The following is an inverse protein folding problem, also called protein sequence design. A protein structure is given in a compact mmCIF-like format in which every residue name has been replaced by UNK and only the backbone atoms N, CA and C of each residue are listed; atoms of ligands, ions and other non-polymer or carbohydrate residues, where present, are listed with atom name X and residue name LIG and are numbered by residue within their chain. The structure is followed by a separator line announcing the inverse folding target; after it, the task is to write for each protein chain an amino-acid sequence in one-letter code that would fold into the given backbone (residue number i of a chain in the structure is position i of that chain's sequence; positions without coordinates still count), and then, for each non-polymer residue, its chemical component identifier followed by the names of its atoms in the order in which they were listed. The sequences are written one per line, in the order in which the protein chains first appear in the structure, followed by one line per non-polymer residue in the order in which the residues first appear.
data_IF_559823731360
#
_entry.id   IF_559823731360
#
_cell.length_a   1.000
_cell.length_b   1.000
_cell.length_c   1.000
_cell.angle_alpha   90.00
_cell.angle_beta   90.00
_cell.angle_gamma   90.00
#
_symmetry.space_group_name_H-M   'P 1'
#
loop_
_entity.id
_entity.type
_entity.pdbx_description
1 polymer ?
#
# COMPACT_ATOMS: atom_id res chain seq x y z
N UNK A 1 2.24 26.57 -14.74
CA UNK A 1 1.46 26.90 -12.99
C UNK A 1 3.08 27.65 -12.05
N UNK A 2 3.97 26.33 -11.72
CA UNK A 2 5.20 27.19 -11.45
C UNK A 2 5.55 28.63 -12.05
N UNK A 3 6.09 28.61 -13.11
CA UNK A 3 6.80 30.19 -13.36
C UNK A 3 5.57 31.28 -13.19
N UNK A 4 4.30 30.95 -13.51
CA UNK A 4 3.99 32.04 -12.72
C UNK A 4 3.79 32.49 -11.51
N UNK A 5 4.12 31.90 -10.75
CA UNK A 5 4.38 32.15 -9.07
C UNK A 5 5.39 32.86 -8.73
N UNK A 6 6.12 32.65 -10.18
CA UNK A 6 7.67 33.56 -9.54
C UNK A 6 7.81 34.90 -10.39
N UNK A 7 7.21 35.16 -11.37
CA UNK A 7 7.06 35.57 -12.28
C UNK A 7 7.44 37.65 -11.54
N UNK A 8 7.34 37.74 -10.48
CA UNK A 8 7.23 39.06 -9.35
C UNK A 8 8.36 38.79 -8.83
N UNK A 9 8.79 37.80 -8.64
CA UNK A 9 10.37 37.56 -7.55
C UNK A 9 11.68 37.66 -8.27
N UNK A 10 12.01 38.49 -7.74
CA UNK A 10 13.65 39.11 -8.26
C UNK A 10 14.86 37.81 -7.42
N UNK A 11 15.79 37.73 -8.56
CA UNK A 11 16.78 37.33 -8.08
C UNK A 11 17.46 37.79 -7.13
N UNK A 12 17.71 37.31 -5.64
CA UNK A 12 18.96 38.18 -4.87
C UNK A 12 19.97 38.61 -4.92
N UNK A 13 20.29 37.86 -6.34
CA UNK A 13 21.71 38.16 -6.92
C UNK A 13 21.73 39.16 -7.82
N UNK A 14 20.77 39.26 -8.88
CA UNK A 14 21.10 39.83 -10.08
C UNK A 14 20.11 41.11 -9.91
N UNK A 15 18.78 40.56 -8.84
CA UNK A 15 17.62 41.64 -8.76
C UNK A 15 16.69 41.46 -9.91
N UNK A 16 17.30 40.93 -10.76
CA UNK A 16 16.49 40.74 -12.32
C UNK A 16 15.23 39.50 -12.24
N UNK A 17 13.82 39.73 -12.79
CA UNK A 17 12.66 39.07 -12.17
C UNK A 17 12.73 37.73 -13.42
N UNK A 18 13.70 37.09 -13.07
CA UNK A 18 14.52 35.86 -14.06
C UNK A 18 14.18 34.58 -13.31
N UNK A 19 13.61 34.71 -12.01
CA UNK A 19 13.73 32.82 -12.07
C UNK A 19 12.10 32.23 -12.30
N UNK A 20 12.91 30.47 -12.52
CA UNK A 20 12.30 29.67 -12.96
C UNK A 20 12.17 28.40 -12.63
N UNK A 21 11.58 27.71 -12.46
CA UNK A 21 11.65 26.26 -11.84
C UNK A 21 11.34 25.54 -12.69
N UNK A 22 12.70 24.63 -12.44
CA UNK A 22 13.46 23.35 -13.16
C UNK A 22 12.67 22.29 -12.52
N UNK A 23 12.15 21.29 -13.47
CA UNK A 23 11.87 19.75 -12.84
C UNK A 23 13.36 18.73 -13.30
N UNK A 24 13.77 18.29 -12.22
CA UNK A 24 14.97 17.47 -12.75
C UNK A 24 15.05 16.07 -12.83
N UNK A 25 13.46 15.91 -12.88
CA UNK A 25 13.42 14.39 -12.26
C UNK A 25 12.30 13.72 -11.51
N UNK A 26 11.47 13.30 -12.20
CA UNK A 26 10.31 12.32 -11.53
C UNK A 26 9.99 10.96 -11.32
N UNK A 27 9.33 10.40 -10.45
CA UNK A 27 10.17 9.30 -10.00
C UNK A 27 7.97 9.29 -9.03
N UNK A 28 7.23 8.42 -9.94
CA UNK A 28 6.02 8.33 -9.64
C UNK A 28 5.20 9.76 -9.64
N UNK A 29 4.65 10.37 -8.81
CA UNK A 29 4.19 11.35 -8.48
C UNK A 29 4.62 12.46 -8.24
N UNK A 30 5.91 12.10 -7.80
CA UNK A 30 7.13 13.16 -6.80
C UNK A 30 7.75 13.43 -7.75
N UNK A 31 8.16 15.19 -7.80
CA UNK A 31 9.59 15.52 -8.62
C UNK A 31 10.02 15.78 -7.66
N UNK A 32 11.17 16.22 -8.54
CA UNK A 32 12.59 17.06 -7.79
C UNK A 32 12.12 18.33 -9.07
N UNK A 33 12.19 19.67 -7.65
CA UNK A 33 11.83 20.44 -8.41
C UNK A 33 13.27 21.66 -8.13
N UNK A 34 13.99 22.83 -8.67
CA UNK A 34 14.98 23.11 -8.47
C UNK A 34 14.72 24.65 -9.38
N UNK A 35 14.79 25.75 -8.14
CA UNK A 35 14.82 26.57 -8.68
C UNK A 35 15.88 27.84 -9.23
N UNK A 36 15.78 28.20 -10.01
CA UNK A 36 17.73 28.83 -10.86
C UNK A 36 16.88 30.08 -11.24
N UNK A 37 18.09 30.88 -11.23
CA UNK A 37 17.75 32.29 -12.28
C UNK A 37 18.11 31.74 -13.46
N UNK A 38 17.63 32.11 -14.80
CA UNK A 38 17.58 32.54 -16.40
C UNK A 38 19.24 32.75 -16.34
N UNK A 39 18.99 34.55 -15.93
CA UNK A 39 20.03 35.29 -16.42
C UNK A 39 21.78 35.21 -15.49
N UNK A 40 21.63 34.63 -14.49
CA UNK A 40 22.56 34.58 -13.65
C UNK A 40 23.16 32.87 -13.42
N UNK A 41 24.22 32.57 -13.00
CA UNK A 41 24.42 30.83 -12.86
C UNK A 41 24.12 31.24 -11.32
N UNK A 42 23.24 31.46 -10.79
CA UNK A 42 23.11 31.40 -9.75
C UNK A 42 21.90 30.13 -9.39
N UNK A 43 21.95 29.02 -8.90
CA UNK A 43 20.94 27.96 -8.23
C UNK A 43 20.64 27.87 -7.03
N UNK A 44 19.34 28.25 -6.72
CA UNK A 44 18.59 27.98 -5.62
C UNK A 44 18.63 26.42 -5.27
N UNK A 45 18.47 25.94 -4.04
CA UNK A 45 18.58 24.75 -3.09
C UNK A 45 17.53 23.81 -4.43
N UNK A 46 17.21 22.59 -4.13
CA UNK A 46 17.00 21.35 -4.85
C UNK A 46 15.65 20.46 -4.06
N UNK A 47 14.47 20.19 -3.61
CA UNK A 47 13.79 19.63 -3.00
C UNK A 47 12.95 18.84 -3.34
N UNK A 48 12.72 17.81 -3.00
CA UNK A 48 11.69 17.06 -3.89
C UNK A 48 9.87 17.15 -3.10
N UNK A 49 8.87 17.58 -4.56
CA UNK A 49 7.58 17.33 -3.81
C UNK A 49 6.97 17.05 -2.87
N UNK A 50 7.75 15.74 -2.08
CA UNK A 50 7.40 14.77 -1.28
C UNK A 50 8.84 14.78 -0.47
N UNK A 51 8.34 14.59 0.97
CA UNK A 51 9.52 14.02 2.15
C UNK A 51 9.98 12.48 1.56
N UNK A 52 10.88 12.15 1.84
CA UNK A 52 11.25 10.35 2.12
C UNK A 52 10.88 9.71 3.50
N UNK A 53 9.99 9.10 3.32
CA UNK A 53 10.19 8.12 4.66
C UNK A 53 11.06 7.51 5.03
N UNK A 54 11.24 7.87 6.37
CA UNK A 54 12.33 8.03 7.52
C UNK A 54 13.38 6.39 7.34
N UNK A 55 12.33 5.64 7.06
CA UNK A 55 12.77 4.23 6.83
C UNK A 55 12.91 3.75 5.48
N UNK A 56 12.96 4.57 4.85
CA UNK A 56 13.12 3.90 2.99
C UNK A 56 13.42 4.66 2.22
N UNK A 57 14.20 5.10 1.31
CA UNK A 57 14.27 6.28 0.07
C UNK A 57 13.17 5.89 -1.08
N UNK A 58 12.08 5.93 -0.68
CA UNK A 58 10.80 5.81 -0.92
C UNK A 58 10.04 7.13 -0.54
N UNK A 59 9.53 7.74 -1.50
CA UNK A 59 8.86 9.05 -1.90
C UNK A 59 7.25 8.45 -0.92
N UNK A 60 6.72 9.53 0.22
CA UNK A 60 5.77 9.59 0.89
C UNK A 60 4.48 9.67 0.35
N UNK A 61 4.26 10.42 -0.86
CA UNK A 61 3.34 10.55 -2.14
C UNK A 61 3.10 9.41 -2.28
N UNK A 62 3.80 8.49 -3.49
CA UNK A 62 3.77 7.44 -3.72
C UNK A 62 2.84 6.75 -2.98
N UNK A 63 3.28 6.39 -1.74
CA UNK A 63 2.99 5.62 -0.94
C UNK A 63 1.17 6.18 -0.87
N UNK A 64 0.91 7.44 -0.28
CA UNK A 64 -0.31 7.74 -0.55
C UNK A 64 -1.27 7.26 -1.36
N UNK A 65 -0.98 7.76 -2.78
CA UNK A 65 -1.40 7.68 -3.86
C UNK A 65 -1.73 5.90 -3.90
N UNK A 66 -0.81 5.13 -4.13
CA UNK A 66 -1.26 3.73 -3.72
C UNK A 66 -2.06 3.50 -2.70
N UNK A 67 -1.87 3.57 -1.54
CA UNK A 67 -2.66 3.01 0.08
C UNK A 67 -4.34 3.79 -0.36
N UNK A 68 -4.31 5.07 -1.07
CA UNK A 68 -5.90 6.00 -1.73
C UNK A 68 -6.12 4.98 -2.53
N UNK A 69 -5.83 4.75 -3.75
CA UNK A 69 -6.35 4.17 -4.61
C UNK A 69 -6.61 2.31 -4.40
N UNK A 70 -5.72 1.73 -3.48
CA UNK A 70 -6.46 0.20 -2.69
C UNK A 70 -7.98 0.75 -1.63
N UNK A 71 -7.40 1.62 -0.85
CA UNK A 71 -8.48 1.52 -0.04
C UNK A 71 -9.96 2.06 -0.49
N UNK A 72 -10.43 2.85 -2.05
CA UNK A 72 -11.01 2.53 -2.45
C UNK A 72 -11.23 1.18 -3.48
N UNK A 73 -10.57 0.22 -3.73
CA UNK A 73 -10.80 -1.08 -4.09
C UNK A 73 -10.21 -0.89 -5.80
N UNK A 74 -9.17 -0.12 -6.02
CA UNK A 74 -8.62 0.53 -7.36
C UNK A 74 -7.08 -0.08 -7.44
N UNK A 75 -7.36 -0.22 -8.90
CA UNK A 75 -5.71 -0.94 -9.09
C UNK A 75 -5.10 0.24 -10.07
N UNK A 76 -3.80 -0.37 -10.27
CA UNK A 76 -2.95 0.49 -11.08
C UNK A 76 -3.38 0.86 -12.58
N UNK A 77 -4.27 0.35 -13.20
CA UNK A 77 -5.38 0.64 -14.05
C UNK A 77 -5.94 1.92 -14.18
N UNK A 78 -6.82 2.16 -12.86
CA UNK A 78 -7.30 3.22 -12.21
C UNK A 78 -7.07 4.65 -11.88
N UNK A 79 -5.81 4.08 -11.30
CA UNK A 79 -4.88 5.29 -10.84
C UNK A 79 -4.12 6.08 -12.19
N UNK A 80 -3.74 5.30 -13.68
CA UNK A 80 -3.62 5.80 -14.71
C UNK A 80 -4.50 6.65 -15.02
N UNK A 81 -5.80 6.44 -15.47
CA UNK A 81 -6.96 6.42 -15.95
C UNK A 81 -7.45 8.32 -14.95
N UNK A 82 -6.66 7.96 -13.66
CA UNK A 82 -6.76 8.89 -13.05
C UNK A 82 -6.09 10.10 -13.31
N UNK A 83 -4.55 9.49 -13.57
CA UNK A 83 -3.14 10.49 -13.87
C UNK A 83 -3.77 10.87 -15.66
N UNK A 84 -4.37 10.40 -16.24
CA UNK A 84 -4.30 10.53 -17.85
C UNK A 84 -5.68 11.99 -17.53
N UNK A 85 -6.80 11.88 -16.66
CA UNK A 85 -7.79 12.96 -16.76
C UNK A 85 -7.44 14.14 -15.91
N UNK A 86 -6.11 13.90 -15.22
CA UNK A 86 -5.54 15.31 -14.60
C UNK A 86 -4.25 15.82 -15.37
N UNK A 87 -4.05 14.85 -16.20
CA UNK A 87 -2.90 15.49 -17.13
C UNK A 87 -1.83 15.29 -16.63
N UNK A 88 -1.34 14.51 -15.48
CA UNK A 88 -0.08 14.27 -14.60
C UNK A 88 0.42 13.05 -15.44
N UNK A 89 1.94 13.11 -15.02
CA UNK A 89 2.58 11.51 -15.09
C UNK A 89 2.11 10.31 -14.52
N UNK A 90 1.81 9.60 -15.04
CA UNK A 90 1.39 8.02 -14.68
C UNK A 90 2.55 7.29 -13.48
N UNK A 91 2.01 6.74 -13.06
CA UNK A 91 3.66 5.63 -11.92
C UNK A 91 2.90 4.47 -12.96
N UNK A 92 4.02 3.91 -12.85
CA UNK A 92 4.37 2.95 -14.11
C UNK A 92 4.00 1.40 -13.00
N UNK A 93 3.05 0.67 -13.50
CA UNK A 93 2.93 -0.82 -12.80
C UNK A 93 4.14 -1.55 -12.24
N UNK A 94 5.10 -1.89 -12.08
CA UNK A 94 6.02 -1.91 -11.86
C UNK A 94 6.56 -0.92 -10.57
N UNK A 95 6.62 0.16 -10.62
CA UNK A 95 6.70 0.65 -9.10
C UNK A 95 5.34 0.82 -8.15
N UNK A 96 4.23 0.97 -8.59
CA UNK A 96 2.73 0.00 -8.30
C UNK A 96 3.17 -1.02 -7.52
N UNK A 97 3.10 -1.72 -8.11
CA UNK A 97 3.59 -3.60 -7.32
C UNK A 97 4.66 -3.49 -6.11
N UNK A 98 5.68 -2.43 -6.39
CA UNK A 98 7.30 -2.47 -5.49
C UNK A 98 6.18 -1.17 -4.45
N UNK A 99 5.44 -0.24 -4.39
CA UNK A 99 4.64 0.00 -3.37
C UNK A 99 3.69 -0.94 -2.31
N UNK A 100 3.14 -1.61 -3.03
CA UNK A 100 1.87 -2.37 -3.02
C UNK A 100 2.66 -3.83 -1.93
N UNK A 101 3.64 -4.18 -2.56
CA UNK A 101 4.58 -5.30 -1.46
C UNK A 101 5.03 -4.61 -0.24
N UNK A 102 5.29 -3.21 -0.27
CA UNK A 102 6.02 -2.74 1.25
C UNK A 102 4.63 -2.38 1.99
N UNK A 103 3.78 -1.86 0.87
CA UNK A 103 2.31 -2.00 2.40
C UNK A 103 1.69 -3.06 2.46
N UNK A 104 1.79 -4.13 1.88
CA UNK A 104 1.45 -5.41 2.58
C UNK A 104 2.55 -6.00 3.75
N UNK A 105 3.62 -5.73 3.58
CA UNK A 105 5.18 -5.73 4.92
C UNK A 105 4.69 -5.23 6.09
N UNK A 106 4.21 -4.07 5.66
CA UNK A 106 4.43 -3.04 6.80
C UNK A 106 3.01 -3.73 7.73
N UNK A 107 1.82 -3.98 6.96
CA UNK A 107 0.44 -4.73 7.25
C UNK A 107 0.14 -5.72 8.21
N UNK A 108 1.38 -6.52 7.55
CA UNK A 108 1.15 -7.94 8.27
C UNK A 108 1.74 -7.96 10.02
N UNK A 109 3.05 -6.96 10.66
CA UNK A 109 2.85 -6.54 11.99
C UNK A 109 1.57 -6.15 12.39
N UNK A 110 1.17 -4.92 11.81
CA UNK A 110 -0.33 -4.22 12.05
C UNK A 110 -1.47 -5.04 12.52
N UNK A 111 -1.37 -6.33 11.23
CA UNK A 111 -2.74 -7.49 11.55
C UNK A 111 -2.41 -8.06 13.01
N UNK A 112 -1.48 -8.42 13.44
CA UNK A 112 -0.82 -8.88 14.51
C UNK A 112 -0.97 -8.31 15.84
N UNK A 113 -0.94 -7.02 15.62
CA UNK A 113 -1.01 -6.28 16.66
C UNK A 113 -2.37 -5.98 17.25
N UNK A 114 -3.25 -6.06 15.98
CA UNK A 114 -4.69 -5.50 16.38
C UNK A 114 -5.63 -7.05 16.80
N UNK A 115 -4.76 -7.89 15.97
CA UNK A 115 -5.04 -9.16 16.87
C UNK A 115 -4.71 -9.44 18.17
N UNK A 116 -3.62 -9.53 18.68
CA UNK A 116 -2.79 -9.71 19.68
C UNK A 116 -3.62 -8.44 20.94
N UNK A 117 -3.83 -7.23 20.49
CA UNK A 117 -5.25 -6.71 21.01
C UNK A 117 -6.28 -6.71 21.32
N UNK A 118 -7.14 -7.41 20.77
CA UNK A 118 -8.45 -7.82 20.61
C UNK A 118 -8.38 -9.10 21.32
N UNK A 119 -7.65 -10.14 21.23
CA UNK A 119 -7.24 -11.42 22.39
C UNK A 119 -6.88 -11.04 23.46
N UNK A 120 -6.37 -9.96 24.11
CA UNK A 120 -6.14 -9.72 25.50
C UNK A 120 -7.09 -9.17 26.27
N UNK A 121 -7.48 -7.98 25.46
CA UNK A 121 -9.64 -8.09 26.09
C UNK A 121 -10.36 -9.03 25.99
N UNK A 122 -10.17 -9.66 24.99
CA UNK A 122 -11.13 -11.30 25.01
C UNK A 122 -10.81 -12.30 25.93
N UNK A 123 -9.52 -12.23 26.52
CA UNK A 123 -9.09 -12.97 27.70
C UNK A 123 -9.41 -12.08 29.14
N UNK A 124 -9.05 -11.27 29.03
CA UNK A 124 -9.37 -10.26 30.27
C UNK A 124 -10.92 -10.65 30.64
N UNK A 125 -11.83 -10.34 29.78
CA UNK A 125 -13.34 -10.53 29.70
C UNK A 125 -13.90 -12.05 30.54
N UNK A 126 -13.18 -13.02 30.04
CA UNK A 126 -13.60 -14.25 30.75
C UNK A 126 -12.93 -14.37 31.77
N UNK A 127 -11.76 -13.66 31.99
CA UNK A 127 -11.30 -14.04 33.62
C UNK A 127 -12.31 -13.44 34.30
N UNK A 128 -12.58 -12.26 34.25
CA UNK A 128 -13.28 -11.53 34.78
C UNK A 128 -14.55 -12.11 35.39
N UNK A 129 -15.54 -12.88 34.06
CA UNK A 129 -16.35 -14.50 34.35
C UNK A 129 -16.20 -15.38 35.44
N UNK A 130 -15.15 -15.39 35.31
CA UNK A 130 -13.98 -16.94 35.55
C UNK A 130 -12.72 -16.90 35.91
N UNK A 131 -12.46 -16.50 37.64
CA UNK A 131 -11.47 -16.39 37.79
C UNK A 131 -10.57 -17.41 38.11
N UNK A 132 -10.88 -18.98 37.85
CA UNK A 132 -10.00 -19.73 37.62
C UNK A 132 -9.17 -19.63 36.86
N UNK A 133 -9.48 -19.32 35.67
CA UNK A 133 -9.05 -19.21 34.56
C UNK A 133 -7.47 -18.14 34.47
N UNK A 134 -7.09 -17.22 35.79
CA UNK A 134 -6.40 -15.99 36.13
C UNK A 134 -4.70 -17.21 35.42
N UNK A 135 -4.83 -18.00 35.62
CA UNK A 135 -3.34 -19.00 35.63
C UNK A 135 -3.19 -19.64 33.84
N UNK A 136 -4.45 -19.80 33.43
CA UNK A 136 -4.58 -21.13 32.46
C UNK A 136 -4.05 -20.25 31.24
N UNK A 137 -2.68 -20.96 30.24
CA UNK A 137 -2.14 -20.82 29.70
C UNK A 137 -3.56 -20.66 28.19
N UNK A 138 -4.01 -21.54 28.42
CA UNK A 138 -5.27 -21.36 26.84
C UNK A 138 -6.45 -21.47 27.40
N UNK A 139 -7.56 -20.78 27.32
CA UNK A 139 -8.96 -20.61 27.68
C UNK A 139 -10.08 -21.02 26.22
N UNK A 140 -10.61 -21.23 26.96
CA UNK A 140 -11.68 -21.94 25.63
C UNK A 140 -12.64 -20.61 25.32
N UNK A 141 -12.83 -20.45 24.31
CA UNK A 141 -13.74 -19.28 24.13
C UNK A 141 -14.64 -19.58 23.05
N UNK A 142 -16.26 -18.88 23.12
CA UNK A 142 -17.20 -18.97 22.29
C UNK A 142 -17.09 -18.11 21.37
N UNK A 143 -17.21 -18.56 20.32
CA UNK A 143 -17.02 -18.00 18.98
C UNK A 143 -18.05 -18.15 18.04
N UNK A 144 -18.35 -16.92 17.34
CA UNK A 144 -19.51 -16.58 16.10
C UNK A 144 -17.99 -16.65 14.58
N UNK A 145 -18.73 -17.58 14.07
CA UNK A 145 -17.94 -17.43 12.45
C UNK A 145 -18.80 -16.76 11.62
N UNK A 146 -18.20 -15.96 11.39
CA UNK A 146 -18.75 -14.83 9.74
C UNK A 146 -17.90 -14.62 8.44
N UNK A 147 -18.74 -14.78 7.64
CA UNK A 147 -17.47 -14.31 6.16
C UNK A 147 -18.38 -13.51 4.92
N UNK A 148 -17.21 -13.07 4.30
CA UNK A 148 -17.77 -12.24 3.08
C UNK A 148 -17.02 -12.61 2.10
N UNK A 149 -17.61 -12.89 0.48
CA UNK A 149 -17.34 -12.75 -0.44
C UNK A 149 -17.24 -11.62 -1.10
N UNK A 150 -16.45 -11.27 -2.11
CA UNK A 150 -16.38 -9.66 -3.06
C UNK A 150 -17.25 -10.31 -3.77
N UNK A 151 -17.62 -11.07 -4.56
CA UNK A 151 -19.00 -11.33 -5.46
C UNK A 151 -20.15 -12.04 -5.37
N UNK A 152 -21.06 -11.78 -5.54
CA UNK A 152 -22.09 -12.89 -4.80
C UNK A 152 -22.45 -13.94 -6.07
N UNK A 153 -22.01 -15.31 -5.59
CA UNK A 153 -22.31 -16.34 -6.10
C UNK A 153 -21.17 -17.12 -6.76
N UNK A 154 -21.06 -17.99 -7.65
CA UNK A 154 -19.82 -18.90 -7.86
C UNK A 154 -18.67 -18.26 -8.14
N UNK A 155 -18.29 -16.93 -8.30
CA UNK A 155 -17.59 -16.95 -9.73
C UNK A 155 -16.65 -15.58 -8.24
N UNK A 156 -16.61 -15.82 -6.80
CA UNK A 156 -15.55 -14.78 -6.56
C UNK A 156 -14.68 -15.52 -6.31
N UNK A 157 -13.59 -14.51 -6.34
CA UNK A 157 -12.26 -14.84 -6.55
C UNK A 157 -11.55 -14.99 -5.01
N UNK A 158 -12.10 -13.94 -4.44
CA UNK A 158 -11.70 -13.41 -3.31
C UNK A 158 -12.90 -13.62 -2.19
N UNK A 159 -12.46 -14.45 -0.75
CA UNK A 159 -13.46 -14.38 0.54
C UNK A 159 -12.64 -14.17 1.78
N UNK A 160 -13.13 -13.50 2.38
CA UNK A 160 -12.92 -13.71 4.29
C UNK A 160 -13.62 -14.37 5.10
N UNK A 161 -13.21 -15.30 6.28
CA UNK A 161 -13.47 -15.98 6.93
C UNK A 161 -12.93 -15.25 8.30
N UNK A 162 -13.93 -14.78 9.02
CA UNK A 162 -13.94 -13.96 10.58
C UNK A 162 -14.44 -14.52 11.41
N UNK A 163 -13.83 -14.90 12.38
CA UNK A 163 -13.90 -15.75 13.84
C UNK A 163 -13.94 -14.36 15.03
N UNK A 164 -15.49 -14.30 15.74
CA UNK A 164 -15.75 -13.30 16.59
C UNK A 164 -16.43 -13.95 18.14
N UNK A 165 -15.43 -13.10 19.34
CA UNK A 165 -15.71 -13.54 20.44
C UNK A 165 -17.09 -13.51 20.20
N UNK A 166 -17.79 -14.32 21.26
CA UNK A 166 -19.66 -14.06 21.64
C UNK A 166 -19.70 -12.86 22.56
N UNK A 167 -18.52 -13.24 23.73
CA UNK A 167 -18.83 -12.27 24.91
C UNK A 167 -18.77 -10.60 24.58
N UNK A 168 -17.31 -10.35 23.54
CA UNK A 168 -16.84 -9.12 23.06
C UNK A 168 -17.55 -8.65 21.98
N UNK A 169 -17.72 -9.50 21.19
CA UNK A 169 -17.65 -9.12 20.05
C UNK A 169 -16.76 -8.18 18.91
N UNK A 170 -15.30 -8.86 19.38
CA UNK A 170 -14.41 -8.29 18.71
C UNK A 170 -13.88 -9.69 17.96
N UNK A 171 -13.15 -8.91 16.73
CA UNK A 171 -12.04 -10.12 15.90
C UNK A 171 -11.33 -11.14 16.50
N UNK A 172 -10.88 -12.35 16.57
CA UNK A 172 -9.56 -12.65 17.03
C UNK A 172 -9.13 -13.57 16.16
N UNK A 173 -9.36 -13.56 15.15
CA UNK A 173 -8.73 -14.31 13.75
C UNK A 173 -9.85 -14.10 12.71
N UNK A 174 -8.89 -13.89 11.78
CA UNK A 174 -9.57 -13.69 10.50
C UNK A 174 -8.57 -14.49 9.47
N UNK A 175 -8.78 -15.18 8.39
CA UNK A 175 -8.15 -16.06 7.18
C UNK A 175 -9.10 -14.97 5.75
N UNK A 176 -8.29 -14.58 5.05
CA UNK A 176 -8.17 -14.29 3.29
C UNK A 176 -8.17 -15.31 2.46
N UNK A 177 -8.92 -15.63 1.96
CA UNK A 177 -9.14 -16.92 0.97
C UNK A 177 -8.82 -16.66 -0.66
N UNK A 178 -7.99 -16.52 -0.82
CA UNK A 178 -8.00 -16.13 -2.84
C UNK A 178 -7.93 -17.55 -3.72
N UNK A 179 -8.37 -17.38 -4.95
CA UNK A 179 -8.87 -18.49 -5.37
C UNK A 179 -7.78 -17.98 -7.46
N UNK A 180 -7.10 -16.61 -6.69
CA UNK A 180 -6.75 -15.80 -7.73
C UNK A 180 -4.82 -15.74 -7.11
N UNK A 181 -3.88 -16.06 -7.86
CA UNK A 181 -3.01 -15.50 -8.02
C UNK A 181 -2.46 -14.82 -8.74
N UNK A 182 -1.78 -13.04 -8.77
CA UNK A 182 -1.07 -12.13 -10.28
C UNK A 182 0.47 -12.76 -10.35
N UNK A 183 0.65 -13.52 -9.45
CA UNK A 183 2.34 -14.10 -10.03
C UNK A 183 2.02 -15.47 -10.32
N UNK A 184 1.04 -16.25 -10.25
CA UNK A 184 0.56 -17.12 -11.24
C UNK A 184 0.30 -16.99 -12.57
N UNK A 185 -0.40 -16.14 -12.52
CA UNK A 185 -1.14 -15.65 -13.77
C UNK A 185 -0.03 -14.55 -14.67
N UNK A 186 0.95 -14.34 -14.35
CA UNK A 186 2.18 -13.76 -14.85
C UNK A 186 2.99 -14.58 -15.36
N UNK A 187 3.42 -15.65 -14.42
CA UNK A 187 3.97 -17.37 -14.50
C UNK A 187 3.89 -17.66 -15.73
N UNK A 188 2.35 -18.05 -15.78
CA UNK A 188 1.62 -18.64 -16.57
C UNK A 188 2.06 -18.00 -17.93
N UNK A 189 1.90 -16.60 -17.99
CA UNK A 189 2.03 -15.89 -19.64
C UNK A 189 3.78 -16.16 -20.08
N UNK A 190 4.50 -15.69 -18.84
CA UNK A 190 5.88 -15.97 -19.60
C UNK A 190 6.55 -17.62 -19.51
N UNK A 191 6.31 -18.38 -19.01
CA UNK A 191 6.92 -19.80 -19.20
C UNK A 191 5.99 -20.46 -20.16
N UNK A 192 4.61 -20.22 -19.96
CA UNK A 192 3.54 -21.09 -20.71
C UNK A 192 2.55 -22.08 -19.67
N UNK A 193 1.43 -22.11 -19.35
CA UNK A 193 0.67 -23.11 -18.45
C UNK A 193 1.07 -24.53 -18.11
N UNK A 194 1.22 -25.19 -19.92
CA UNK A 194 1.82 -26.39 -20.04
C UNK A 194 3.09 -27.06 -19.79
N UNK A 195 4.14 -26.13 -19.65
CA UNK A 195 5.31 -26.25 -19.74
C UNK A 195 5.66 -27.09 -18.85
N UNK A 196 7.45 -27.67 -18.24
CA UNK A 196 7.53 -28.46 -17.25
C UNK A 196 8.27 -27.17 -15.88
N UNK A 197 8.65 -25.60 -16.80
CA UNK A 197 8.89 -24.97 -16.28
C UNK A 197 8.66 -24.15 -15.53
N UNK A 198 7.29 -23.70 -15.83
CA UNK A 198 5.89 -23.75 -15.72
C UNK A 198 5.43 -24.40 -14.09
N UNK A 199 4.89 -25.64 -14.66
CA UNK A 199 5.17 -26.31 -13.15
C UNK A 199 5.96 -26.63 -12.00
N UNK A 200 7.31 -26.53 -12.25
CA UNK A 200 8.32 -26.32 -10.93
C UNK A 200 8.38 -25.52 -10.55
N UNK A 201 8.10 -24.09 -11.12
CA UNK A 201 7.95 -23.02 -10.51
C UNK A 201 6.90 -23.04 -9.86
N UNK A 202 5.70 -23.47 -10.22
CA UNK A 202 4.19 -23.45 -9.68
C UNK A 202 4.57 -24.10 -8.18
N UNK A 203 4.54 -25.45 -8.58
CA UNK A 203 5.01 -26.39 -7.35
C UNK A 203 5.76 -25.80 -5.95
N UNK A 204 7.00 -24.90 -6.27
CA UNK A 204 7.51 -23.89 -5.44
C UNK A 204 6.64 -22.83 -5.15
N UNK A 205 5.85 -21.99 -5.37
CA UNK A 205 5.23 -21.27 -5.16
C UNK A 205 3.54 -21.69 -4.51
N UNK A 206 3.67 -22.42 -4.09
CA UNK A 206 2.29 -23.17 -3.61
C UNK A 206 2.39 -22.75 -2.21
N UNK A 207 3.46 -22.74 -1.20
CA UNK A 207 3.24 -22.59 0.36
C UNK A 207 3.01 -20.63 0.12
N UNK A 208 3.95 -19.97 -1.07
CA UNK A 208 3.16 -18.63 -0.82
C UNK A 208 2.33 -18.46 -1.85
N UNK A 209 1.30 -18.79 -2.25
CA UNK A 209 0.26 -18.67 -3.41
C UNK A 209 -0.73 -18.27 -2.86
#
# INVERSE_FOLDING_TARGET
MWSSLLKEVSCNKCELKALNVHVKGSYGFSHNITVICETCPHQYNSTSISEREVSSRKLNANNKFVKAFLSIGKCPSALETFSMILGIPAMDSRTFSNFLSDLVIKNKDFKKQVLDLSRDVVRGKYIDCESSLENEEVIDVCVSYDGTCQKRGHTSLDAIGIVIDILTGLVIDFEVLSKYCQDCVNSEGMLGKNTPEFRIWHDSHKIGC
#
